data_IF_258064569558
#
_entry.id   IF_258064569558
#
_cell.length_a   1.000
_cell.length_b   1.000
_cell.length_c   1.000
_cell.angle_alpha   90.00
_cell.angle_beta   90.00
_cell.angle_gamma   90.00
#
_symmetry.space_group_name_H-M   'P 1'
#
loop_
_entity.id
_entity.type
_entity.pdbx_description
1 polymer ?
#
# COMPACT_ATOMS: atom_id res chain seq x y z
N UNK A 1 -6.29 -26.61 50.61
CA UNK A 1 -5.23 -26.48 49.36
C UNK A 1 -5.94 -26.31 48.45
N UNK A 2 -6.87 -26.10 48.13
CA UNK A 2 -8.07 -25.95 46.73
C UNK A 2 -8.37 -25.09 46.20
N UNK A 3 -8.18 -23.86 46.74
CA UNK A 3 -8.88 -22.55 46.07
C UNK A 3 -8.27 -22.24 45.00
N UNK A 4 -7.18 -22.35 44.64
CA UNK A 4 -5.73 -21.17 43.95
C UNK A 4 -5.98 -22.89 42.71
N UNK A 5 -5.74 -24.10 43.17
CA UNK A 5 -5.98 -25.24 42.10
C UNK A 5 -7.44 -25.08 41.20
N UNK A 6 -8.61 -25.17 41.72
CA UNK A 6 -10.07 -24.35 40.78
C UNK A 6 -10.05 -23.23 40.59
N UNK A 7 -9.30 -22.00 40.64
CA UNK A 7 -8.95 -20.99 40.09
C UNK A 7 -8.20 -21.10 38.99
N UNK A 8 -7.17 -22.36 39.12
CA UNK A 8 -6.22 -22.06 38.12
C UNK A 8 -7.16 -23.24 36.82
N UNK A 9 -7.30 -23.63 37.39
CA UNK A 9 -8.58 -25.07 36.31
C UNK A 9 -9.54 -24.03 35.64
N UNK A 10 -10.62 -23.08 36.41
CA UNK A 10 -11.07 -22.48 36.02
C UNK A 10 -10.73 -21.45 34.63
N UNK A 11 -9.83 -20.36 35.13
CA UNK A 11 -9.12 -19.81 33.81
C UNK A 11 -8.44 -20.81 33.01
N UNK A 12 -8.04 -22.08 33.40
CA UNK A 12 -7.58 -22.66 32.34
C UNK A 12 -8.66 -23.01 31.22
N UNK A 13 -9.50 -23.60 31.58
CA UNK A 13 -11.32 -23.97 31.40
C UNK A 13 -11.53 -22.59 30.22
N UNK A 14 -11.57 -21.72 30.48
CA UNK A 14 -11.85 -20.12 30.58
C UNK A 14 -11.23 -19.75 28.69
N UNK A 15 -9.72 -20.29 29.19
CA UNK A 15 -8.80 -20.02 27.99
C UNK A 15 -8.71 -21.23 26.94
N UNK A 16 -9.02 -22.37 26.99
CA UNK A 16 -9.40 -23.24 25.94
C UNK A 16 -10.76 -23.06 25.28
N UNK A 17 -12.08 -22.52 25.96
CA UNK A 17 -13.16 -21.99 25.53
C UNK A 17 -13.10 -20.77 24.90
N UNK A 18 -11.81 -20.05 24.90
CA UNK A 18 -11.40 -18.84 24.22
C UNK A 18 -10.73 -18.52 22.78
N UNK A 19 -10.07 -20.22 22.52
CA UNK A 19 -9.05 -20.04 21.14
C UNK A 19 -10.15 -20.76 20.74
N UNK A 20 -10.81 -19.91 19.76
CA UNK A 20 -11.53 -19.93 18.48
C UNK A 20 -11.45 -21.37 17.90
N UNK A 21 -11.99 -22.05 17.50
CA UNK A 21 -11.39 -23.58 17.06
C UNK A 21 -10.64 -23.36 15.75
N UNK A 22 -10.83 -22.29 15.19
CA UNK A 22 -9.48 -22.10 14.40
C UNK A 22 -8.18 -22.18 14.50
N UNK A 23 -7.55 -22.56 13.45
CA UNK A 23 -6.12 -22.98 13.15
C UNK A 23 -5.46 -21.55 13.42
N UNK A 24 -4.22 -21.40 13.77
CA UNK A 24 -3.78 -19.90 13.33
C UNK A 24 -3.59 -19.77 11.75
N UNK A 25 -3.46 -20.67 10.74
CA UNK A 25 -3.78 -20.11 9.46
C UNK A 25 -5.01 -19.58 8.95
N UNK A 26 -5.77 -20.36 9.43
CA UNK A 26 -7.55 -19.66 9.54
C UNK A 26 -7.57 -18.74 9.87
N UNK A 27 -7.26 -18.07 11.07
CA UNK A 27 -7.34 -16.87 11.53
C UNK A 27 -6.66 -15.86 10.78
N UNK A 28 -5.34 -16.20 10.05
CA UNK A 28 -4.99 -14.86 9.43
C UNK A 28 -5.35 -14.68 8.32
N UNK A 29 -6.19 -16.25 7.52
CA UNK A 29 -6.60 -15.80 6.42
C UNK A 29 -8.52 -15.05 6.79
N UNK A 30 -8.80 -15.36 7.45
CA UNK A 30 -10.29 -14.51 8.46
C UNK A 30 -10.08 -13.09 8.30
N UNK A 31 -8.61 -12.41 9.16
CA UNK A 31 -8.55 -11.37 9.31
C UNK A 31 -7.94 -10.71 8.01
N UNK A 32 -7.12 -11.17 7.24
CA UNK A 32 -7.05 -10.80 5.79
C UNK A 32 -8.33 -10.51 4.92
N UNK A 33 -9.16 -11.62 4.88
CA UNK A 33 -10.44 -11.18 4.01
C UNK A 33 -11.18 -10.32 5.25
N UNK A 34 -11.24 -10.01 6.07
CA UNK A 34 -11.78 -8.76 6.93
C UNK A 34 -11.34 -7.38 6.87
N UNK A 35 -10.16 -7.20 6.59
CA UNK A 35 -9.28 -6.46 5.76
C UNK A 35 -9.53 -5.63 4.31
N UNK A 36 -9.91 -6.71 3.48
CA UNK A 36 -10.30 -6.53 2.47
C UNK A 36 -11.87 -6.32 1.87
N UNK A 37 -12.49 -6.91 3.06
CA UNK A 37 -13.80 -5.86 2.87
C UNK A 37 -14.04 -5.21 3.74
N UNK A 38 -13.24 -4.09 4.75
CA UNK A 38 -13.41 -2.88 4.78
C UNK A 38 -12.90 -2.41 3.84
N UNK A 39 -11.90 -2.67 3.45
CA UNK A 39 -11.23 -1.66 2.27
C UNK A 39 -12.35 -1.62 1.08
N UNK A 40 -13.49 -2.61 0.73
CA UNK A 40 -13.98 -2.59 -0.42
C UNK A 40 -14.99 -1.68 0.20
N UNK A 41 -15.76 -1.59 1.57
CA UNK A 41 -16.76 -0.22 1.77
C UNK A 41 -16.35 0.86 1.37
N UNK A 42 -14.71 1.14 1.81
CA UNK A 42 -13.78 2.25 1.94
C UNK A 42 -14.12 2.73 0.37
N UNK A 43 -14.05 1.54 -0.34
CA UNK A 43 -14.27 2.41 -1.99
C UNK A 43 -15.41 2.68 -2.23
N UNK A 44 -16.29 2.24 -1.89
CA UNK A 44 -17.78 2.39 -2.21
C UNK A 44 -18.31 3.89 -1.40
N UNK A 45 -17.69 4.33 -0.47
CA UNK A 45 -18.13 5.75 0.65
C UNK A 45 -18.87 5.18 1.56
N UNK A 46 -18.97 3.67 1.77
CA UNK A 46 -19.60 3.11 3.59
C UNK A 46 -18.60 3.18 4.95
N UNK A 47 -17.48 3.67 4.29
CA UNK A 47 -16.61 3.66 5.86
C UNK A 47 -17.70 4.37 6.86
N UNK A 48 -18.44 5.43 7.02
CA UNK A 48 -18.63 6.44 7.94
C UNK A 48 -20.47 5.17 8.11
N UNK A 49 -20.58 4.92 7.39
CA UNK A 49 -22.23 4.26 7.37
C UNK A 49 -22.10 3.32 9.03
N UNK A 50 -23.49 3.05 9.55
CA UNK A 50 -23.73 2.72 10.61
C UNK A 50 -24.10 1.00 10.41
N UNK A 51 -23.36 0.30 11.29
CA UNK A 51 -22.52 -1.05 11.13
C UNK A 51 -24.33 -1.79 11.19
N UNK A 52 -25.10 -1.56 11.97
CA UNK A 52 -26.54 -1.80 11.45
C UNK A 52 -27.20 -1.70 11.14
N UNK A 53 -27.19 -0.63 10.22
CA UNK A 53 -27.42 -0.65 8.68
C UNK A 53 -27.30 -1.42 7.21
N UNK A 54 -25.41 -1.41 7.74
CA UNK A 54 -25.04 -2.72 6.77
C UNK A 54 -25.38 -4.00 6.92
N UNK A 55 -25.63 -3.96 8.20
CA UNK A 55 -26.05 -5.76 8.38
C UNK A 55 -27.29 -5.96 8.07
N UNK A 56 -28.32 -5.04 8.42
CA UNK A 56 -29.33 -4.87 7.68
C UNK A 56 -29.66 -5.64 6.64
N UNK A 57 -29.09 -4.39 5.65
CA UNK A 57 -29.49 -4.92 4.28
C UNK A 57 -28.73 -5.94 3.61
N UNK A 58 -27.48 -6.30 4.43
CA UNK A 58 -26.57 -7.48 4.15
C UNK A 58 -27.80 -8.75 4.12
N UNK A 59 -28.41 -8.73 5.20
CA UNK A 59 -29.18 -9.67 6.03
C UNK A 59 -30.43 -10.19 4.65
N UNK A 60 -31.27 -8.69 4.43
CA UNK A 60 -32.46 -8.67 3.20
C UNK A 60 -31.36 -9.29 1.96
N UNK A 61 -30.84 -8.67 1.55
CA UNK A 61 -30.41 -9.08 0.57
C UNK A 61 -29.37 -10.29 -0.15
N UNK A 62 -29.30 -10.76 1.09
CA UNK A 62 -28.13 -12.52 0.42
C UNK A 62 -28.95 -13.48 -0.14
N UNK A 63 -30.21 -13.49 -0.38
CA UNK A 63 -30.91 -14.51 -1.27
C UNK A 63 -30.63 -13.93 -2.86
N UNK A 64 -30.35 -12.91 -2.99
CA UNK A 64 -30.33 -11.79 -4.52
C UNK A 64 -28.79 -11.73 -4.60
N UNK A 65 -28.12 -11.43 -3.79
CA UNK A 65 -26.46 -11.73 -3.52
C UNK A 65 -26.19 -13.40 -4.20
N UNK A 66 -26.66 -14.27 -3.89
CA UNK A 66 -26.48 -15.76 -3.60
C UNK A 66 -27.22 -15.53 -5.25
N UNK A 67 -28.15 -15.72 -6.06
CA UNK A 67 -28.97 -15.43 -7.57
C UNK A 67 -27.98 -14.61 -8.70
N UNK A 68 -27.63 -13.60 -7.99
CA UNK A 68 -26.96 -12.78 -9.22
C UNK A 68 -25.34 -13.03 -8.94
N UNK A 69 -24.86 -14.04 -8.04
CA UNK A 69 -23.22 -14.00 -7.78
C UNK A 69 -22.23 -13.44 -8.74
N UNK A 70 -22.38 -13.67 -9.95
CA UNK A 70 -21.08 -14.13 -11.40
C UNK A 70 -21.58 -12.44 -11.68
N UNK A 71 -22.78 -11.98 -11.96
CA UNK A 71 -22.98 -10.55 -12.35
C UNK A 71 -22.11 -9.42 -11.21
N UNK A 72 -22.53 -9.58 -9.92
CA UNK A 72 -21.89 -8.72 -8.59
C UNK A 72 -20.46 -9.24 -8.61
N UNK A 73 -19.94 -10.13 -9.51
CA UNK A 73 -18.12 -10.63 -9.07
C UNK A 73 -18.00 -10.07 -10.81
N UNK A 74 -18.82 -9.77 -11.73
CA UNK A 74 -17.98 -8.75 -13.00
C UNK A 74 -18.33 -7.54 -12.72
N UNK A 75 -19.54 -7.04 -12.13
CA UNK A 75 -19.71 -5.25 -11.54
C UNK A 75 -18.47 -5.45 -10.60
N UNK A 76 -17.74 -6.32 -9.94
CA UNK A 76 -16.81 -5.50 -8.59
C UNK A 76 -15.41 -5.74 -9.43
N UNK A 77 -15.19 -6.75 -10.08
CA UNK A 77 -13.39 -6.66 -11.31
C UNK A 77 -13.79 -5.27 -11.69
N UNK A 78 -14.60 -4.99 -12.53
CA UNK A 78 -14.34 -4.05 -13.47
C UNK A 78 -14.45 -2.43 -12.69
N UNK A 79 -14.97 -2.54 -11.37
CA UNK A 79 -14.31 -1.28 -10.33
C UNK A 79 -13.30 -1.67 -10.01
N UNK A 80 -12.40 -2.60 -9.47
CA UNK A 80 -11.16 -2.76 -9.40
C UNK A 80 -9.97 -2.31 -10.65
N UNK A 81 -10.49 -2.75 -11.55
CA UNK A 81 -9.82 -2.67 -12.91
C UNK A 81 -10.02 -1.21 -13.03
N UNK A 82 -10.61 -0.06 -13.03
CA UNK A 82 -11.09 0.86 -12.83
C UNK A 82 -10.11 1.68 -12.36
N UNK A 83 -9.62 1.07 -11.06
CA UNK A 83 -9.25 1.74 -9.98
C UNK A 83 -7.55 1.62 -10.17
N UNK A 84 -7.13 0.36 -10.43
CA UNK A 84 -6.33 -0.47 -11.00
C UNK A 84 -5.73 1.16 -12.23
N UNK A 85 -6.22 1.28 -13.32
CA UNK A 85 -5.82 2.19 -14.57
C UNK A 85 -6.05 3.01 -13.86
N UNK A 86 -6.71 3.62 -13.38
CA UNK A 86 -6.34 5.63 -12.28
C UNK A 86 -5.47 5.68 -11.84
N UNK A 87 -5.09 4.90 -10.64
CA UNK A 87 -3.81 4.61 -10.28
C UNK A 87 -2.68 4.45 -11.01
N UNK A 88 -2.56 3.72 -12.21
CA UNK A 88 -1.40 3.82 -13.05
C UNK A 88 -1.57 5.16 -14.05
N UNK A 89 -2.59 5.66 -14.56
CA UNK A 89 -2.58 7.21 -15.28
C UNK A 89 -2.12 8.01 -14.13
N UNK A 90 -2.34 8.05 -13.04
CA UNK A 90 -2.01 8.92 -11.90
C UNK A 90 -0.69 8.94 -11.91
N UNK A 91 -0.16 7.99 -11.57
CA UNK A 91 1.27 7.32 -11.93
C UNK A 91 2.22 7.92 -12.83
N UNK A 92 1.88 7.69 -14.04
CA UNK A 92 1.89 8.29 -15.12
C UNK A 92 2.00 9.93 -15.87
N UNK A 93 1.23 10.49 -14.87
CA UNK A 93 0.74 12.14 -14.90
C UNK A 93 1.69 12.22 -14.21
N UNK A 94 1.85 11.60 -12.81
CA UNK A 94 3.14 11.71 -11.80
C UNK A 94 5.10 12.04 -11.96
N UNK A 95 5.10 11.31 -13.35
CA UNK A 95 5.82 10.80 -14.35
C UNK A 95 6.18 11.52 -15.14
N UNK A 96 5.38 13.15 -15.29
CA UNK A 96 6.29 13.83 -16.08
C UNK A 96 7.34 14.25 -15.82
N UNK A 97 8.68 14.46 -16.90
CA UNK A 97 9.83 14.96 -16.67
C UNK A 97 10.36 15.68 -15.47
N UNK A 98 9.00 16.66 -15.31
CA UNK A 98 9.04 17.58 -14.27
C UNK A 98 8.48 16.65 -12.55
N UNK A 99 8.19 15.34 -12.61
CA UNK A 99 7.76 15.39 -11.17
C UNK A 99 8.40 14.07 -10.99
N UNK A 100 9.17 13.23 -11.63
CA UNK A 100 9.81 11.98 -11.97
C UNK A 100 10.68 12.06 -10.62
N UNK A 101 9.96 11.25 -9.47
CA UNK A 101 11.00 10.85 -8.49
C UNK A 101 12.23 10.16 -8.19
N UNK A 102 13.42 10.93 -7.77
CA UNK A 102 14.71 9.73 -7.93
C UNK A 102 14.58 8.76 -7.28
N UNK A 103 14.99 7.36 -7.73
CA UNK A 103 14.90 6.02 -7.02
C UNK A 103 16.42 6.10 -6.44
N UNK A 104 16.05 5.57 -5.12
CA UNK A 104 17.56 5.46 -4.33
C UNK A 104 18.67 5.03 -4.79
N UNK A 105 18.39 4.05 -5.89
CA UNK A 105 19.31 3.51 -6.62
C UNK A 105 20.25 4.51 -7.65
N UNK A 106 19.17 5.42 -8.70
CA UNK A 106 19.85 6.56 -9.22
C UNK A 106 20.47 7.65 -8.42
N UNK A 107 20.04 8.03 -6.85
CA UNK A 107 20.72 8.80 -6.15
C UNK A 107 22.03 8.27 -5.70
N UNK A 108 22.06 6.67 -5.73
CA UNK A 108 23.38 5.84 -4.99
C UNK A 108 24.34 6.07 -6.24
N UNK A 109 23.95 5.50 -7.04
CA UNK A 109 25.29 6.06 -8.73
C UNK A 109 25.25 7.11 -9.37
N UNK A 110 24.67 8.29 -8.90
CA UNK A 110 24.91 9.55 -8.53
C UNK A 110 25.99 10.03 -8.10
N UNK A 111 25.68 9.87 -6.47
CA UNK A 111 26.70 10.16 -5.54
C UNK A 111 28.14 9.50 -6.33
N UNK A 112 28.18 7.79 -6.35
CA UNK A 112 29.35 7.42 -6.58
C UNK A 112 29.94 8.10 -7.90
N UNK A 113 29.43 8.34 -9.14
CA UNK A 113 29.88 9.10 -9.81
C UNK A 113 30.60 10.76 -9.35
N UNK A 114 29.39 11.53 -9.07
CA UNK A 114 29.89 12.49 -8.15
C UNK A 114 31.44 12.65 -7.69
N UNK A 115 31.64 12.00 -7.26
CA UNK A 115 33.09 12.03 -6.37
C UNK A 115 33.78 11.05 -7.45
N UNK A 116 33.74 10.69 -8.56
CA UNK A 116 35.26 10.03 -9.17
C UNK A 116 35.30 11.55 -10.40
N UNK A 117 34.19 12.15 -10.76
CA UNK A 117 34.58 13.25 -11.52
C UNK A 117 34.42 15.07 -10.59
N UNK A 118 34.44 15.20 -9.58
CA UNK A 118 33.97 16.54 -8.92
C UNK A 118 33.22 17.26 -9.38
N UNK A 119 32.04 16.96 -9.83
CA UNK A 119 30.86 17.80 -10.31
C UNK A 119 29.93 18.23 -9.48
N UNK A 120 30.01 17.71 -8.04
CA UNK A 120 29.58 17.89 -7.22
C UNK A 120 29.60 19.62 -6.39
N UNK A 121 30.92 19.63 -6.19
CA UNK A 121 31.18 20.64 -6.02
C UNK A 121 31.15 22.48 -6.54
N UNK A 122 31.39 21.58 -7.94
CA UNK A 122 30.86 22.31 -8.65
C UNK A 122 29.19 22.88 -9.05
N UNK A 123 28.55 21.85 -8.94
CA UNK A 123 27.20 22.06 -9.28
C UNK A 123 26.35 22.78 -7.84
N UNK A 124 27.17 22.27 -6.59
CA UNK A 124 26.66 23.13 -4.83
C UNK A 124 27.67 24.92 -4.92
N UNK A 125 28.33 25.02 -5.92
CA UNK A 125 29.34 26.35 -6.01
C UNK A 125 28.20 27.54 -7.07
N UNK A 126 27.82 26.89 -7.36
CA UNK A 126 27.59 27.57 -9.27
C UNK A 126 25.91 27.15 -9.37
N UNK A 127 25.09 26.48 -8.57
CA UNK A 127 23.97 26.21 -8.34
C UNK A 127 23.25 25.96 -7.26
N UNK A 128 22.10 26.30 -7.10
CA UNK A 128 21.24 25.78 -5.68
C UNK A 128 21.56 24.29 -5.28
N UNK A 129 21.41 24.37 -3.87
CA UNK A 129 21.72 22.28 -3.28
C UNK A 129 20.18 22.03 -3.65
N UNK A 130 18.64 22.38 -4.17
CA UNK A 130 17.68 22.09 -4.98
C UNK A 130 17.85 21.74 -6.31
N UNK A 131 18.77 22.19 -6.91
CA UNK A 131 19.05 21.56 -8.22
C UNK A 131 19.58 20.27 -8.46
N UNK A 132 20.75 19.79 -7.01
CA UNK A 132 21.15 18.44 -7.17
C UNK A 132 20.12 17.55 -6.45
N UNK A 133 19.43 17.95 -5.77
CA UNK A 133 18.25 16.60 -5.33
C UNK A 133 17.55 16.52 -6.78
N UNK A 134 17.26 17.55 -7.51
CA UNK A 134 15.94 17.19 -8.54
C UNK A 134 16.32 16.66 -9.75
N UNK A 135 17.90 16.62 -9.89
CA UNK A 135 18.68 16.49 -11.25
C UNK A 135 18.02 15.12 -12.19
N UNK A 136 17.91 14.60 -12.81
CA UNK A 136 17.55 13.30 -13.39
C UNK A 136 19.01 13.02 -13.82
N UNK A 137 19.01 11.47 -14.04
CA UNK A 137 20.39 10.82 -14.98
C UNK A 137 20.62 11.44 -16.54
N UNK A 138 19.92 11.60 -17.04
CA UNK A 138 20.09 11.92 -18.48
C UNK A 138 20.57 13.20 -18.28
N UNK A 139 20.28 14.71 -17.82
CA UNK A 139 20.54 15.65 -17.23
C UNK A 139 22.12 15.91 -16.98
N UNK A 140 22.09 14.68 -15.91
CA UNK A 140 23.72 14.47 -15.32
C UNK A 140 25.15 14.35 -16.03
N UNK A 141 24.43 13.31 -16.79
CA UNK A 141 25.01 12.78 -18.13
C UNK A 141 25.80 13.84 -18.79
N UNK A 142 24.72 14.44 -19.66
CA UNK A 142 25.35 15.79 -20.14
C UNK A 142 26.24 16.70 -19.63
N UNK A 143 25.70 16.91 -18.34
CA UNK A 143 26.46 17.72 -17.64
C UNK A 143 28.34 17.59 -17.72
N UNK A 144 28.08 16.02 -17.45
CA UNK A 144 29.19 15.16 -16.83
C UNK A 144 30.29 15.79 -18.47
N UNK A 145 29.57 15.04 -19.62
CA UNK A 145 30.13 15.19 -21.07
C UNK A 145 30.49 16.65 -20.94
N UNK A 146 30.54 17.82 -20.56
CA UNK A 146 31.19 18.79 -20.55
C UNK A 146 32.68 19.05 -19.65
N UNK A 147 32.60 18.48 -18.84
CA UNK A 147 33.32 18.25 -17.94
C UNK A 147 34.53 17.49 -17.94
N UNK A 148 33.82 16.52 -19.23
CA UNK A 148 35.00 15.34 -19.48
C UNK A 148 36.20 15.80 -20.76
N UNK A 149 35.51 17.06 -21.33
CA UNK A 149 35.92 17.65 -22.51
C UNK A 149 37.35 19.06 -22.08
N UNK A 150 38.05 18.80 -21.01
CA UNK A 150 39.23 19.73 -20.49
C UNK A 150 39.62 18.19 -19.82
#
# INVERSE_FOLDING_TARGET
MNKRIKSLEEKLRKNKIKKSSFSQAERKKRARNLIILGANFEILGYEKEENTVILGFLKENINKIKQNRELYKEIGQSILDERAKTRLENKLEHTSPETRQVNSDEIKELLILSKKYNISEYIKKEFNKTLWEKLTYKEFILIKKNFTGI
#
